data_IF_234135329729
#
_entry.id   IF_234135329729
#
_cell.length_a   1.000
_cell.length_b   1.000
_cell.length_c   1.000
_cell.angle_alpha   90.00
_cell.angle_beta   90.00
_cell.angle_gamma   90.00
#
_symmetry.space_group_name_H-M   'P 1'
#
loop_
_entity.id
_entity.type
_entity.pdbx_description
1 polymer ?
#
# COMPACT_ATOMS: atom_id res chain seq x y z
N UNK A 1 -16.15 -8.08 -9.42
CA UNK A 1 -15.75 -8.17 -10.73
C UNK A 1 -15.20 -9.42 -11.19
N UNK A 2 -13.54 -9.66 -10.31
CA UNK A 2 -12.63 -10.56 -11.12
C UNK A 2 -13.49 -12.46 -10.74
N UNK A 3 -14.39 -12.47 -10.10
CA UNK A 3 -14.80 -13.90 -10.70
C UNK A 3 -15.72 -14.33 -11.51
N UNK A 4 -16.68 -13.28 -11.84
CA UNK A 4 -17.64 -12.85 -12.59
C UNK A 4 -16.68 -12.89 -14.35
N UNK A 5 -15.77 -12.11 -14.15
CA UNK A 5 -15.26 -12.04 -15.66
C UNK A 5 -14.02 -13.40 -15.93
N UNK A 6 -13.58 -13.90 -14.93
CA UNK A 6 -13.18 -15.54 -14.59
C UNK A 6 -14.23 -16.66 -15.26
N UNK A 7 -15.05 -16.41 -14.90
CA UNK A 7 -16.51 -17.33 -15.07
C UNK A 7 -17.04 -17.17 -16.55
N UNK A 8 -16.75 -16.39 -17.13
CA UNK A 8 -17.46 -15.25 -18.29
C UNK A 8 -18.56 -14.72 -18.52
N UNK A 9 -19.11 -14.53 -17.25
CA UNK A 9 -20.48 -13.56 -16.70
C UNK A 9 -20.68 -11.91 -17.07
N UNK A 10 -18.87 -12.05 -17.27
CA UNK A 10 -18.55 -10.51 -17.28
C UNK A 10 -17.52 -10.24 -18.72
N UNK A 11 -17.96 -9.66 -20.09
CA UNK A 11 -16.41 -9.05 -21.03
C UNK A 11 -15.22 -8.92 -20.10
N UNK A 12 -14.35 -9.85 -20.28
CA UNK A 12 -12.94 -8.61 -19.88
C UNK A 12 -12.55 -7.73 -21.00
N UNK A 13 -12.52 -7.50 -21.70
CA UNK A 13 -12.31 -6.29 -22.60
C UNK A 13 -13.18 -5.29 -21.78
N UNK A 14 -14.48 -4.94 -21.22
CA UNK A 14 -15.56 -3.96 -20.69
C UNK A 14 -14.48 -3.93 -18.93
N UNK A 15 -14.48 -5.20 -18.63
CA UNK A 15 -13.15 -5.21 -16.98
C UNK A 15 -11.82 -4.56 -17.25
N UNK A 16 -11.25 -4.75 -18.44
CA UNK A 16 -9.90 -3.99 -18.82
C UNK A 16 -10.20 -2.89 -18.99
N UNK A 17 -10.84 -2.20 -19.75
CA UNK A 17 -11.03 -0.83 -19.96
C UNK A 17 -11.69 -0.42 -18.53
N UNK A 18 -12.55 -0.43 -18.01
CA UNK A 18 -12.78 -0.04 -16.72
C UNK A 18 -11.68 -0.21 -15.70
N UNK A 19 -10.63 -1.28 -15.42
CA UNK A 19 -9.97 -0.74 -14.72
C UNK A 19 -8.68 0.16 -15.11
N UNK A 20 -8.44 0.55 -16.67
CA UNK A 20 -8.07 1.69 -17.06
C UNK A 20 -8.26 2.95 -16.88
N UNK A 21 -9.49 2.92 -16.95
CA UNK A 21 -11.11 4.11 -16.26
C UNK A 21 -10.39 4.85 -14.89
N UNK A 22 -10.55 3.17 -13.98
CA UNK A 22 -9.71 3.91 -12.85
C UNK A 22 -8.30 4.42 -12.73
N UNK A 23 -7.60 3.81 -13.11
CA UNK A 23 -6.28 4.91 -13.10
C UNK A 23 -6.17 6.04 -14.07
N UNK A 24 -6.85 5.92 -14.55
CA UNK A 24 -6.90 7.77 -14.98
C UNK A 24 -7.23 8.69 -14.25
N UNK A 25 -8.61 8.13 -13.24
CA UNK A 25 -8.83 9.09 -12.26
C UNK A 25 -7.98 9.07 -10.90
N UNK A 26 -7.25 8.20 -10.85
CA UNK A 26 -5.82 8.37 -10.08
C UNK A 26 -5.01 9.26 -10.16
N UNK A 27 -4.94 9.15 -11.27
CA UNK A 27 -3.72 9.82 -11.94
C UNK A 27 -3.51 11.44 -11.48
N UNK A 28 -5.00 11.67 -11.81
CA UNK A 28 -5.41 13.63 -11.23
C UNK A 28 -4.87 13.57 -10.24
N UNK A 29 -4.58 12.95 -8.87
CA UNK A 29 -4.16 12.91 -7.80
C UNK A 29 -2.70 12.73 -7.93
N UNK A 30 -2.19 11.91 -8.19
CA UNK A 30 -1.16 12.12 -8.26
C UNK A 30 -0.35 12.84 -8.95
N UNK A 31 -0.96 13.60 -9.98
CA UNK A 31 -0.28 14.99 -10.62
C UNK A 31 -0.47 16.09 -9.38
N UNK A 32 -1.89 16.16 -8.69
CA UNK A 32 -1.69 17.18 -7.60
C UNK A 32 -0.81 16.85 -6.54
N UNK A 33 -0.33 16.04 -5.74
CA UNK A 33 0.62 15.67 -5.03
C UNK A 33 1.88 15.57 -5.79
N UNK A 34 2.45 15.71 -7.10
CA UNK A 34 3.34 16.13 -7.42
C UNK A 34 3.61 17.35 -8.07
N UNK A 35 3.08 18.34 -8.38
CA UNK A 35 3.16 20.04 -8.50
C UNK A 35 3.07 20.18 -7.04
N UNK A 36 2.70 19.53 -5.83
CA UNK A 36 2.65 20.48 -4.37
C UNK A 36 3.33 19.64 -3.39
N UNK A 37 4.37 18.97 -4.04
CA UNK A 37 5.28 18.48 -3.46
C UNK A 37 6.71 18.90 -3.21
N UNK A 38 7.56 19.37 -2.53
CA UNK A 38 8.90 19.56 -2.90
C UNK A 38 9.87 18.48 -2.10
N UNK A 39 10.76 18.34 -3.42
CA UNK A 39 12.31 17.49 -3.31
C UNK A 39 11.74 15.85 -4.33
N UNK A 40 12.49 14.90 -3.78
CA UNK A 40 12.59 13.53 -4.75
C UNK A 40 11.67 13.33 -4.08
N UNK A 41 10.07 12.68 -5.15
CA UNK A 41 9.09 11.83 -4.91
C UNK A 41 9.25 10.34 -5.50
N UNK A 42 9.04 9.21 -4.94
CA UNK A 42 8.82 8.32 -5.39
C UNK A 42 7.87 7.72 -5.53
N UNK A 43 6.99 7.17 -6.67
CA UNK A 43 5.46 6.90 -6.83
C UNK A 43 5.81 5.01 -7.38
N UNK A 44 4.93 4.18 -6.44
CA UNK A 44 4.98 2.96 -6.27
C UNK A 44 3.53 2.63 -6.19
N UNK A 45 3.00 0.95 -6.13
CA UNK A 45 1.86 0.56 -5.71
C UNK A 45 2.41 -0.43 -4.23
N UNK A 46 1.46 -1.25 -3.49
CA UNK A 46 1.79 -2.09 -2.82
C UNK A 46 1.61 -3.69 -3.35
N UNK A 47 0.53 -3.37 -4.52
CA UNK A 47 0.26 -5.06 -5.26
C UNK A 47 0.20 -4.22 -6.28
N UNK A 48 0.19 -5.57 -8.15
CA UNK A 48 -0.66 -5.28 -9.23
C UNK A 48 -1.71 -6.00 -9.08
N UNK A 49 -2.54 -6.19 -10.37
CA UNK A 49 -3.73 -6.53 -10.60
C UNK A 49 -3.37 -7.17 -11.79
N UNK A 50 -3.87 -8.50 -11.76
CA UNK A 50 -4.12 -9.51 -12.81
C UNK A 50 -4.95 -9.38 -13.59
N UNK A 51 -4.84 -9.28 -15.16
CA UNK A 51 -6.00 -8.65 -16.01
C UNK A 51 -6.35 -9.84 -16.69
N UNK A 52 -5.99 -11.38 -16.89
CA UNK A 52 -6.37 -12.51 -17.50
C UNK A 52 -5.14 -13.15 -17.65
N UNK A 53 -3.78 -12.55 -17.07
CA UNK A 53 -2.54 -13.51 -17.32
C UNK A 53 -2.61 -15.08 -16.66
N UNK A 54 -2.35 -15.74 -17.37
CA UNK A 54 -3.01 -17.07 -16.63
C UNK A 54 -4.03 -17.93 -16.32
N UNK A 55 -4.75 -17.23 -16.83
CA UNK A 55 -6.41 -17.54 -16.06
C UNK A 55 -6.15 -17.03 -15.02
N UNK A 56 -5.89 -16.00 -14.12
CA UNK A 56 -5.53 -15.07 -12.94
C UNK A 56 -6.30 -13.58 -13.47
N UNK A 57 -7.48 -13.91 -12.46
CA UNK A 57 -7.96 -12.10 -11.97
C UNK A 57 -8.08 -11.35 -10.73
N UNK A 58 -7.62 -10.13 -11.05
CA UNK A 58 -7.72 -9.37 -9.47
C UNK A 58 -6.59 -9.59 -8.92
N UNK A 59 -6.05 -9.70 -7.70
CA UNK A 59 -5.22 -10.01 -6.90
C UNK A 59 -5.13 -10.82 -5.70
N UNK A 60 -5.15 -12.12 -6.46
CA UNK A 60 -4.85 -13.66 -5.06
C UNK A 60 -4.13 -13.61 -4.19
N UNK A 61 -4.24 -13.48 -2.86
CA UNK A 61 -3.49 -13.87 -1.96
C UNK A 61 -2.32 -14.80 -2.55
N UNK A 62 -1.38 -15.03 -1.99
CA UNK A 62 -0.29 -16.42 -2.08
C UNK A 62 0.17 -16.59 -3.43
N UNK A 63 -0.59 -15.82 -4.44
CA UNK A 63 0.00 -16.18 -6.25
C UNK A 63 1.20 -15.88 -6.39
N UNK A 64 2.21 -16.03 -6.70
CA UNK A 64 3.95 -15.63 -7.37
C UNK A 64 4.02 -15.31 -8.23
N UNK A 65 2.82 -14.68 -9.04
CA UNK A 65 3.05 -14.20 -10.11
C UNK A 65 3.59 -12.82 -10.45
N UNK A 66 4.15 -12.87 -11.53
CA UNK A 66 5.20 -11.61 -12.22
C UNK A 66 3.72 -10.25 -12.08
N UNK A 67 2.70 -10.71 -12.54
CA UNK A 67 1.33 -9.83 -12.95
C UNK A 67 0.80 -9.30 -11.72
N UNK A 68 1.08 -9.80 -9.88
CA UNK A 68 0.76 -9.50 -9.44
C UNK A 68 1.94 -8.54 -8.53
N UNK A 69 2.75 -8.77 -8.65
CA UNK A 69 3.81 -8.24 -7.78
C UNK A 69 4.94 -7.02 -8.52
N UNK A 70 4.62 -6.94 -10.16
CA UNK A 70 5.58 -6.15 -11.22
C UNK A 70 4.83 -4.44 -10.88
N UNK A 71 5.03 -3.93 -10.07
CA UNK A 71 4.84 -2.50 -9.87
C UNK A 71 5.24 -1.54 -10.41
N UNK A 72 4.99 -0.20 -10.47
CA UNK A 72 5.92 0.87 -10.91
C UNK A 72 6.59 1.42 -10.16
N UNK A 73 7.48 2.10 -10.32
CA UNK A 73 8.97 2.59 -9.82
C UNK A 73 9.26 3.92 -10.81
N UNK A 74 8.57 5.08 -10.13
CA UNK A 74 9.18 6.47 -11.07
C UNK A 74 9.20 7.39 -9.65
N UNK A 75 10.12 7.78 -10.18
CA UNK A 75 11.25 8.72 -9.52
C UNK A 75 11.15 10.43 -10.12
N UNK A 76 10.87 11.29 -9.68
CA UNK A 76 10.79 12.33 -10.00
C UNK A 76 10.50 13.59 -8.84
N UNK A 77 11.70 14.60 -9.64
CA UNK A 77 12.29 15.62 -8.67
C UNK A 77 11.10 16.63 -8.78
N UNK A 78 10.61 17.17 -7.61
CA UNK A 78 9.19 17.92 -7.41
C UNK A 78 9.46 19.11 -6.78
N UNK A 79 8.71 20.38 -6.98
CA UNK A 79 9.08 21.44 -6.59
C UNK A 79 7.16 22.13 -6.60
N UNK A 80 6.97 22.78 -5.14
CA UNK A 80 5.98 22.65 -4.42
C UNK A 80 5.58 24.32 -4.94
N UNK A 81 4.61 24.16 -5.99
CA UNK A 81 3.57 25.21 -7.01
C UNK A 81 2.60 25.68 -5.96
N UNK A 82 2.60 25.41 -4.83
CA UNK A 82 1.73 26.02 -3.38
C UNK A 82 -0.37 26.17 -3.96
N UNK A 83 -0.29 25.23 -5.19
CA UNK A 83 -1.29 25.15 -5.33
C UNK A 83 -2.68 24.52 -4.90
N UNK A 84 -2.25 24.01 -3.92
CA UNK A 84 -3.17 23.26 -2.96
C UNK A 84 -2.88 23.27 -1.28
N UNK A 85 -3.76 23.66 -0.48
CA UNK A 85 -3.48 23.48 0.61
C UNK A 85 -4.39 22.16 1.23
N UNK A 86 -3.86 21.30 1.51
CA UNK A 86 -4.02 19.85 2.62
C UNK A 86 -4.98 20.30 3.71
N UNK A 87 -4.89 21.35 4.31
CA UNK A 87 -5.28 22.05 5.77
C UNK A 87 -4.26 21.07 6.72
N UNK A 88 -4.52 21.87 8.13
CA UNK A 88 -3.77 20.76 9.24
C UNK A 88 -4.26 19.62 9.78
N UNK A 89 -4.03 18.64 9.64
CA UNK A 89 -3.95 17.14 10.29
C UNK A 89 -3.40 17.33 11.51
N UNK A 90 -4.64 17.48 12.50
CA UNK A 90 -3.97 17.28 14.20
C UNK A 90 -3.43 16.01 14.01
N UNK A 91 -2.18 15.87 14.41
CA UNK A 91 -1.30 14.36 14.35
C UNK A 91 -2.71 13.43 15.89
N UNK A 92 -3.01 12.30 15.58
CA UNK A 92 -3.56 11.35 16.44
C UNK A 92 -2.25 10.85 17.06
N UNK A 93 -2.25 11.59 17.99
CA UNK A 93 -1.47 11.12 19.18
C UNK A 93 -1.95 10.29 19.56
N UNK A 94 -1.51 8.74 19.28
CA UNK A 94 -2.19 7.50 19.97
C UNK A 94 -1.18 7.54 21.37
N UNK A 95 -2.22 7.31 22.16
CA UNK A 95 -2.06 7.64 23.54
C UNK A 95 -1.37 6.26 23.73
N UNK A 96 -0.08 7.04 24.14
CA UNK A 96 1.14 6.22 25.15
C UNK A 96 0.25 4.91 26.32
N UNK A 97 0.26 3.66 25.98
CA UNK A 97 -0.40 2.95 27.00
C UNK A 97 -0.66 3.59 28.41
N UNK A 98 -1.77 3.58 28.72
CA UNK A 98 -2.01 3.62 30.53
C UNK A 98 -1.88 2.54 30.84
N UNK A 99 -0.58 1.78 31.85
CA UNK A 99 -0.47 0.82 32.10
C UNK A 99 -1.74 0.74 33.51
N UNK A 100 -3.03 0.21 32.42
CA UNK A 100 -4.23 -0.09 33.72
C UNK A 100 -3.54 -1.17 34.43
N UNK A 101 -3.38 -0.87 36.19
CA UNK A 101 -3.59 -1.86 36.94
C UNK A 101 -4.55 -2.77 37.34
N UNK A 102 -4.06 -4.39 36.92
CA UNK A 102 -4.89 -4.99 37.29
C UNK A 102 -6.27 -5.74 36.82
N UNK A 103 -6.78 -6.86 36.45
CA UNK A 103 -7.62 -7.60 37.05
C UNK A 103 -7.41 -8.71 36.68
N UNK A 104 -7.21 -10.71 37.66
CA UNK A 104 -6.63 -11.13 37.16
C UNK A 104 -7.40 -11.95 36.38
N UNK A 105 -7.75 -12.80 35.29
CA UNK A 105 -7.53 -14.53 35.09
C UNK A 105 -7.05 -14.93 34.18
N UNK A 106 -6.49 -16.07 34.14
CA UNK A 106 -4.93 -17.11 33.62
C UNK A 106 -5.77 -17.92 32.37
N UNK A 107 -5.56 -17.78 31.10
CA UNK A 107 -4.64 -19.43 30.63
C UNK A 107 -4.09 -19.14 29.87
N UNK A 108 -3.07 -20.12 29.26
CA UNK A 108 -1.84 -20.60 28.85
C UNK A 108 -1.96 -20.20 27.52
N UNK A 109 -1.27 -20.02 26.66
CA UNK A 109 0.16 -20.43 25.58
C UNK A 109 1.02 -19.31 25.21
N UNK A 110 2.18 -19.86 24.67
CA UNK A 110 3.26 -19.27 24.89
C UNK A 110 3.59 -18.64 23.28
N UNK A 111 4.18 -17.79 22.87
CA UNK A 111 4.31 -17.27 21.33
C UNK A 111 5.01 -15.40 21.73
N UNK A 112 5.93 -15.57 22.76
CA UNK A 112 6.31 -14.10 23.12
C UNK A 112 7.28 -14.07 21.84
N UNK A 113 6.98 -12.91 20.68
CA UNK A 113 7.81 -11.98 20.08
C UNK A 113 7.61 -10.57 20.29
N UNK A 114 7.06 -10.29 21.20
CA UNK A 114 7.23 -8.88 21.48
C UNK A 114 8.68 -8.06 21.37
N UNK A 115 8.91 -7.84 19.80
CA UNK A 115 10.22 -7.21 19.07
C UNK A 115 10.00 -5.63 19.67
N UNK A 116 11.18 -5.38 20.73
CA UNK A 116 11.49 -4.19 20.98
C UNK A 116 10.94 -2.80 19.70
N UNK A 117 9.91 -2.24 19.98
CA UNK A 117 9.62 -1.28 19.19
C UNK A 117 10.71 0.24 19.78
N UNK A 118 11.68 -0.19 20.28
CA UNK A 118 12.59 0.89 20.03
C UNK A 118 14.14 0.82 19.05
N UNK A 119 13.97 -0.34 18.02
CA UNK A 119 14.65 -0.24 17.18
C UNK A 119 14.60 0.87 15.76
N UNK A 120 15.48 1.81 15.55
CA UNK A 120 15.66 2.63 14.97
C UNK A 120 15.05 2.31 13.16
N UNK A 121 14.58 2.94 12.19
CA UNK A 121 14.22 2.52 11.21
C UNK A 121 15.12 1.47 10.19
N UNK A 122 16.30 1.89 10.55
CA UNK A 122 17.44 1.52 9.77
C UNK A 122 17.78 0.18 10.07
N UNK A 123 17.37 0.09 11.82
CA UNK A 123 17.53 -1.79 12.09
C UNK A 123 16.26 -2.41 11.66
N UNK A 124 15.24 -1.92 11.62
CA UNK A 124 14.06 -2.98 10.81
C UNK A 124 14.32 -2.87 9.47
N UNK A 125 14.37 -2.01 8.86
CA UNK A 125 14.84 -2.21 7.35
C UNK A 125 16.32 -3.22 7.17
N UNK A 126 17.16 -3.47 8.05
CA UNK A 126 18.31 -4.20 7.90
C UNK A 126 17.74 -5.66 8.36
N UNK A 127 16.79 -5.89 9.03
CA UNK A 127 16.12 -6.90 10.22
C UNK A 127 15.21 -7.89 8.66
N UNK A 128 14.75 -6.80 8.24
CA UNK A 128 14.22 -7.18 6.60
C UNK A 128 15.07 -7.44 5.12
N UNK A 129 16.11 -7.61 5.73
CA UNK A 129 17.63 -7.75 4.92
C UNK A 129 17.75 -6.46 3.59
N UNK A 130 17.11 -5.22 3.93
CA UNK A 130 17.45 -4.70 3.05
C UNK A 130 18.61 -3.43 2.94
N UNK A 131 19.22 -3.89 1.78
CA UNK A 131 21.25 -3.17 3.02
C UNK A 131 21.46 -1.51 1.97
N UNK A 132 21.58 -0.79 2.47
CA UNK A 132 22.28 0.22 1.60
C UNK A 132 23.49 -0.25 0.66
#
# INVERSE_FOLDING_TARGET
>A
VWPRVALGDLSAQAVIEAYRQNHRYIYEHVQQVLGNAEGIVAISADHANALGEWGAWGHRQYLPVPALRTVPWDVRACRDERTYDPGSVEPVLRSAGTKGNGDTDRDTSAGSDRADTNGTVEDRLRQLGYRE
#
